data_IF_579551670501
#
_entry.id   IF_579551670501
#
_cell.length_a   1.000
_cell.length_b   1.000
_cell.length_c   1.000
_cell.angle_alpha   90.00
_cell.angle_beta   90.00
_cell.angle_gamma   90.00
#
_symmetry.space_group_name_H-M   'P 1'
#
loop_
_entity.id
_entity.type
_entity.pdbx_description
1 polymer ?
#
# COMPACT_ATOMS: atom_id res chain seq x y z
N UNK A 1 8.15 0.84 12.98
CA UNK A 1 7.39 0.71 11.65
C UNK A 1 7.48 1.87 10.71
N UNK A 2 7.41 1.63 9.40
CA UNK A 2 7.44 2.55 8.28
C UNK A 2 6.73 3.33 7.89
N UNK A 3 6.73 4.75 8.80
CA UNK A 3 5.32 6.06 9.19
C UNK A 3 5.75 6.77 8.64
N UNK A 4 6.54 6.64 7.17
CA UNK A 4 6.70 7.86 6.36
C UNK A 4 5.73 7.13 4.78
N UNK A 5 4.99 8.42 4.30
CA UNK A 5 4.17 7.80 3.47
C UNK A 5 4.43 9.18 2.60
N UNK A 6 4.96 8.47 1.37
CA UNK A 6 5.13 9.60 -0.23
C UNK A 6 3.46 9.66 -0.90
N UNK A 7 3.48 11.31 -0.90
CA UNK A 7 2.33 11.53 -1.68
C UNK A 7 1.67 10.47 -2.71
N UNK A 8 2.80 9.89 -3.81
CA UNK A 8 2.34 8.93 -4.87
C UNK A 8 2.34 7.49 -3.95
N UNK A 9 2.89 7.66 -2.90
CA UNK A 9 2.08 5.97 -2.37
C UNK A 9 0.29 6.04 -1.83
N UNK A 10 -0.48 7.03 -1.75
CA UNK A 10 -1.83 7.45 -1.39
C UNK A 10 -2.36 7.78 -2.95
N UNK A 11 -1.71 8.25 -3.76
CA UNK A 11 -2.31 9.04 -4.81
C UNK A 11 -1.81 8.69 -6.51
N UNK A 12 -1.19 7.33 -6.16
CA UNK A 12 -1.07 5.83 -7.52
C UNK A 12 -2.45 5.90 -8.38
N UNK A 13 -2.52 6.31 -9.40
CA UNK A 13 -3.89 6.10 -10.38
C UNK A 13 -4.17 4.73 -10.82
N UNK A 14 -3.07 3.76 -11.25
CA UNK A 14 -2.73 3.38 -12.01
C UNK A 14 -2.88 1.60 -11.17
N UNK A 15 -3.19 1.35 -10.44
CA UNK A 15 -3.23 0.08 -9.25
C UNK A 15 -2.18 -0.89 -9.03
N UNK A 16 -0.89 0.13 -9.39
CA UNK A 16 0.63 -0.65 -8.57
C UNK A 16 0.93 -0.62 -7.44
N UNK A 17 1.51 -1.85 -7.03
CA UNK A 17 1.59 -2.04 -5.83
C UNK A 17 1.98 -0.73 -4.80
N UNK A 18 1.51 -0.70 -3.91
CA UNK A 18 2.41 0.26 -2.53
C UNK A 18 2.91 -0.32 -1.63
N UNK A 19 4.25 -0.36 -0.84
CA UNK A 19 4.83 -0.93 0.07
C UNK A 19 6.03 -0.02 0.38
N UNK A 20 6.96 -0.20 1.51
CA UNK A 20 7.92 0.45 1.91
C UNK A 20 9.20 0.30 0.78
N UNK A 21 9.99 1.39 0.94
CA UNK A 21 10.91 1.08 -0.18
C UNK A 21 12.30 -0.10 0.42
N UNK A 22 12.19 -0.51 -0.81
CA UNK A 22 13.01 -2.36 -0.95
C UNK A 22 14.64 -1.90 -0.49
N UNK A 23 14.93 -0.56 -0.62
CA UNK A 23 16.31 -0.66 0.00
C UNK A 23 16.07 0.11 1.64
N UNK A 24 16.48 -0.29 2.39
CA UNK A 24 16.45 -0.37 3.94
C UNK A 24 16.98 0.66 4.40
N UNK A 25 18.12 1.10 3.70
CA UNK A 25 18.52 2.52 3.77
C UNK A 25 17.73 3.97 3.56
N UNK A 26 16.55 3.45 3.26
CA UNK A 26 15.91 4.83 2.77
C UNK A 26 14.49 4.95 4.05
N UNK A 27 14.46 4.13 4.77
CA UNK A 27 13.83 4.29 6.27
C UNK A 27 12.57 3.68 6.14
N UNK A 28 12.70 2.61 4.99
CA UNK A 28 11.12 2.16 4.90
C UNK A 28 9.85 3.16 4.40
N UNK A 29 9.85 3.99 3.83
CA UNK A 29 8.78 5.22 2.99
C UNK A 29 8.05 4.85 2.46
N UNK A 30 7.12 4.47 2.32
CA UNK A 30 5.64 3.67 1.81
C UNK A 30 5.87 4.52 0.03
N UNK A 31 6.33 4.11 -1.02
CA UNK A 31 6.22 4.12 -2.51
C UNK A 31 5.68 2.92 -3.21
N UNK A 32 5.36 3.43 -4.64
CA UNK A 32 5.05 2.80 -5.25
C UNK A 32 5.86 1.45 -5.89
N UNK A 33 5.84 0.60 -6.17
CA UNK A 33 7.42 -0.44 -6.51
C UNK A 33 6.46 -0.96 -7.65
N UNK A 34 7.16 -1.88 -8.53
CA UNK A 34 7.27 -2.39 -9.73
C UNK A 34 8.02 -4.07 -9.59
N UNK A 35 7.17 -4.95 -9.48
CA UNK A 35 7.60 -6.33 -8.91
C UNK A 35 8.12 -6.83 -10.49
N UNK A 36 9.02 -7.20 -11.46
CA UNK A 36 9.71 -7.89 -12.89
C UNK A 36 10.50 -9.10 -12.52
N UNK A 37 10.57 -10.04 -13.82
CA UNK A 37 11.34 -10.10 -13.98
C UNK A 37 12.70 -10.69 -14.70
N UNK A 38 13.49 -10.36 -14.04
CA UNK A 38 14.74 -10.16 -14.91
C UNK A 38 15.43 -11.07 -15.88
N UNK A 39 15.74 -10.62 -16.30
CA UNK A 39 16.66 -11.86 -17.36
C UNK A 39 17.13 -13.17 -17.14
N UNK A 40 17.86 -13.05 -15.71
CA UNK A 40 18.35 -14.16 -15.32
C UNK A 40 17.04 -15.04 -14.62
N UNK A 41 15.44 -14.20 -14.45
CA UNK A 41 14.46 -15.72 -13.83
C UNK A 41 14.41 -14.90 -12.65
N UNK A 42 15.32 -13.91 -12.11
CA UNK A 42 15.15 -13.86 -10.48
C UNK A 42 13.69 -12.45 -10.42
N UNK A 43 12.83 -12.27 -10.03
CA UNK A 43 12.04 -11.46 -9.23
C UNK A 43 12.18 -10.24 -8.51
N UNK A 44 12.96 -9.15 -9.35
CA UNK A 44 13.46 -7.58 -8.63
C UNK A 44 11.84 -6.80 -8.63
N UNK A 45 11.84 -6.42 -7.46
CA UNK A 45 10.82 -5.25 -6.87
C UNK A 45 11.77 -4.40 -6.96
N UNK A 46 11.36 -3.00 -7.30
CA UNK A 46 11.98 -1.85 -7.46
C UNK A 46 11.17 -0.96 -7.14
N UNK A 47 11.68 0.56 -6.59
CA UNK A 47 10.64 1.50 -5.96
C UNK A 47 10.57 2.26 -7.02
N UNK A 48 9.53 3.09 -8.14
CA UNK A 48 9.45 3.73 -8.57
C UNK A 48 8.41 5.05 -7.98
N UNK A 49 8.38 6.26 -9.34
CA UNK A 49 7.32 7.28 -9.04
C UNK A 49 6.38 7.35 -10.28
N UNK A 50 5.25 6.85 -9.74
CA UNK A 50 4.08 6.72 -10.82
C UNK A 50 3.74 8.53 -11.59
N UNK A 51 3.25 8.33 -12.74
CA UNK A 51 2.72 10.13 -13.23
C UNK A 51 1.41 9.59 -13.26
N UNK A 52 0.78 9.05 -12.86
CA UNK A 52 -0.68 9.07 -12.93
C UNK A 52 -1.77 9.18 -11.88
N UNK A 53 -1.73 10.56 -11.23
CA UNK A 53 -2.32 11.26 -10.35
C UNK A 53 -3.58 11.15 -9.86
N UNK A 54 -4.23 10.29 -8.83
CA UNK A 54 -5.49 10.41 -8.31
C UNK A 54 -5.86 11.64 -7.46
N UNK A 55 -6.92 12.01 -7.38
CA UNK A 55 -7.27 13.10 -6.28
C UNK A 55 -7.89 12.41 -5.22
N UNK A 56 -8.42 11.51 -5.19
CA UNK A 56 -9.66 10.63 -4.74
C UNK A 56 -8.44 9.37 -4.12
N UNK A 57 -8.32 9.63 -2.53
CA UNK A 57 -7.78 8.40 -1.98
C UNK A 57 -8.74 7.64 -1.31
N UNK A 58 -8.82 6.55 -1.62
CA UNK A 58 -9.12 5.32 -1.07
C UNK A 58 -8.39 4.54 0.14
N UNK A 59 -8.11 5.03 1.44
CA UNK A 59 -7.50 4.17 2.56
C UNK A 59 -7.84 2.59 2.50
N UNK A 60 -8.97 1.78 2.36
CA UNK A 60 -8.49 0.73 2.27
C UNK A 60 -8.28 -0.37 1.37
N UNK A 61 -7.34 0.30 0.45
CA UNK A 61 -6.36 -0.32 -0.34
C UNK A 61 -5.18 -0.37 0.24
N UNK A 62 -5.23 -0.24 1.25
CA UNK A 62 -4.09 -0.70 2.45
C UNK A 62 -4.28 -1.14 3.34
N UNK A 63 -5.19 -0.50 3.93
CA UNK A 63 -5.83 -0.87 4.87
C UNK A 63 -7.07 -1.89 5.13
N UNK A 64 -6.65 -3.42 4.65
CA UNK A 64 -7.71 -4.07 4.56
C UNK A 64 -7.07 -5.66 5.46
N UNK A 65 -8.22 -6.41 5.70
CA UNK A 65 -7.62 -7.67 6.43
C UNK A 65 -6.72 -8.25 5.74
N UNK A 66 -6.12 -9.14 6.48
CA UNK A 66 -4.83 -9.64 6.36
C UNK A 66 -3.76 -8.87 5.08
N UNK A 67 -3.95 -7.90 5.51
CA UNK A 67 -2.45 -7.20 4.47
C UNK A 67 -1.62 -7.43 5.18
N UNK A 68 0.04 -8.04 4.32
CA UNK A 68 0.92 -8.30 4.99
C UNK A 68 1.82 -7.50 5.89
N UNK A 69 1.53 -6.23 6.05
CA UNK A 69 2.32 -5.21 6.84
C UNK A 69 0.96 -5.13 8.26
N UNK A 70 0.47 -5.88 8.47
CA UNK A 70 -0.47 -5.70 9.90
C UNK A 70 -1.37 -4.34 10.12
N UNK A 71 -1.74 -4.06 9.02
CA UNK A 71 -2.27 -2.19 9.40
C UNK A 71 -3.97 -2.55 9.79
N UNK A 72 -4.19 -1.69 10.23
CA UNK A 72 -5.45 -1.52 10.92
C UNK A 72 -6.42 -1.67 9.41
N UNK A 73 -7.52 -1.82 9.73
CA UNK A 73 -8.46 -2.30 8.70
C UNK A 73 -9.38 -1.04 8.47
N UNK A 74 -9.64 -0.32 7.76
CA UNK A 74 -10.35 0.85 7.58
C UNK A 74 -11.11 0.80 6.23
N UNK A 75 -12.22 1.83 6.51
CA UNK A 75 -13.34 1.57 5.32
C UNK A 75 -12.30 2.78 4.33
N UNK A 76 -12.93 3.03 2.79
CA UNK A 76 -12.04 3.69 1.87
C UNK A 76 -11.83 5.11 2.27
N UNK A 77 -13.09 5.68 2.90
CA UNK A 77 -13.01 6.96 3.88
C UNK A 77 -12.10 7.36 4.83
N UNK A 78 -11.38 6.09 5.45
CA UNK A 78 -10.45 6.41 6.31
C UNK A 78 -11.34 5.74 7.59
N UNK A 79 -12.27 5.47 7.85
CA UNK A 79 -13.36 5.08 9.49
C UNK A 79 -12.56 3.82 9.77
N UNK A 80 -12.89 3.62 11.09
CA UNK A 80 -12.58 2.40 11.69
C UNK A 80 -13.93 1.25 10.88
N UNK A 81 -14.16 0.26 10.20
CA UNK A 81 -15.40 -0.47 10.05
C UNK A 81 -16.34 -0.59 11.22
N UNK A 82 -17.49 -0.45 11.09
CA UNK A 82 -18.13 -0.54 12.51
C UNK A 82 -18.04 -2.16 12.20
N UNK A 83 -18.50 -2.40 13.76
CA UNK A 83 -18.16 -4.32 14.01
C UNK A 83 -19.67 -4.87 13.55
N UNK A 84 -19.27 -5.65 12.59
CA UNK A 84 -20.57 -6.69 12.47
C UNK A 84 -21.37 -6.68 13.56
N UNK A 85 -22.09 -6.67 13.92
CA UNK A 85 -22.84 -7.02 15.36
C UNK A 85 -23.32 -8.76 14.62
N UNK A 86 -22.33 -9.90 15.99
CA UNK A 86 -22.23 -10.76 15.71
C UNK A 86 -23.57 -11.27 16.39
N UNK A 87 -24.58 -11.43 15.36
CA UNK A 87 -25.68 -12.05 15.71
C UNK A 87 -25.88 -12.84 16.40
N UNK A 88 -25.90 -12.66 18.14
CA UNK A 88 -25.97 -13.48 19.24
C UNK A 88 -26.36 -14.45 18.75
N UNK A 89 -26.22 -15.93 19.09
CA UNK A 89 -27.15 -16.72 19.02
C UNK A 89 -26.66 -17.19 20.43
#
# INVERSE_FOLDING_TARGET
MADTVTCMACHEATGMEVGPHPDEEMGGKWVTLVSEMSRSGEMTTSAVTSHSINWLVECDRCHFEGNAYELPVLTADGEVPEAEEAEGN
#
